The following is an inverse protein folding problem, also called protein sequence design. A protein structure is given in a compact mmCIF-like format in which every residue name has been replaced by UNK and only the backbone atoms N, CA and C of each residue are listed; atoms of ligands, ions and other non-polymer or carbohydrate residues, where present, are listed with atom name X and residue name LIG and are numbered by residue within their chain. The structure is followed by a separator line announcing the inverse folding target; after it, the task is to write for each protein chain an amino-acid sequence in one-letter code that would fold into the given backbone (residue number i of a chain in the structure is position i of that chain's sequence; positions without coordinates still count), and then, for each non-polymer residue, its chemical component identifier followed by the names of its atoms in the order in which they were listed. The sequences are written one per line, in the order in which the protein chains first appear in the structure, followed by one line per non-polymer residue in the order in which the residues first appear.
data_IF_489433884916
#
_entry.id   IF_489433884916
#
_cell.length_a   1.000
_cell.length_b   1.000
_cell.length_c   1.000
_cell.angle_alpha   90.00
_cell.angle_beta   90.00
_cell.angle_gamma   90.00
#
_symmetry.space_group_name_H-M   'P 1'
#
loop_
_entity.id
_entity.type
_entity.pdbx_description
1 polymer ?
#
# COMPACT_ATOMS: atom_id res chain seq x y z
N UNK A 1 13.37 6.56 10.36
CA UNK A 1 12.47 6.54 10.13
C UNK A 1 11.74 5.19 9.89
N UNK A 2 11.27 4.86 11.10
CA UNK A 2 11.04 2.77 10.60
C UNK A 2 9.60 2.79 10.73
N UNK A 3 9.10 2.08 9.84
CA UNK A 3 7.62 1.72 9.15
C UNK A 3 7.28 0.39 10.23
N UNK A 4 8.37 -0.29 10.99
CA UNK A 4 8.22 -1.11 11.76
C UNK A 4 7.25 -0.80 13.37
N UNK A 5 8.11 -0.06 13.66
CA UNK A 5 7.37 0.96 14.95
C UNK A 5 6.27 1.60 14.49
N UNK A 6 5.72 1.99 13.97
CA UNK A 6 4.88 3.03 13.34
C UNK A 6 3.40 1.58 13.21
N UNK A 7 3.92 0.46 12.51
CA UNK A 7 2.77 -0.54 12.54
C UNK A 7 2.73 -1.04 13.86
N UNK A 8 3.48 -1.41 14.53
CA UNK A 8 3.33 -1.82 16.01
C UNK A 8 2.43 -0.87 16.83
N UNK A 9 3.13 0.33 16.91
CA UNK A 9 1.89 1.06 17.19
C UNK A 9 0.46 1.14 17.37
N UNK A 10 0.22 1.36 15.84
CA UNK A 10 -0.90 0.81 15.52
C UNK A 10 -1.40 -0.35 16.14
N UNK A 11 -1.35 -1.26 16.05
CA UNK A 11 -1.86 -2.49 16.40
C UNK A 11 -1.41 -2.77 18.01
N UNK A 12 -1.10 -2.41 18.48
CA UNK A 12 -0.81 -2.31 20.27
C UNK A 12 0.53 -3.46 20.18
N UNK A 13 1.46 -3.40 19.54
CA UNK A 13 2.18 -4.44 19.91
C UNK A 13 3.31 -3.90 20.55
N UNK A 14 3.95 -4.53 21.59
CA UNK A 14 5.02 -3.64 22.41
C UNK A 14 6.73 -4.67 22.64
N UNK A 15 6.45 -5.82 22.20
CA UNK A 15 6.89 -6.64 21.55
C UNK A 15 7.95 -6.67 20.29
N UNK A 16 8.63 -8.14 20.30
CA UNK A 16 9.24 -8.32 19.08
C UNK A 16 9.26 -9.53 18.49
N UNK A 17 7.79 -10.33 19.07
CA UNK A 17 7.22 -11.36 18.41
C UNK A 17 6.80 -11.26 16.69
N UNK A 18 6.51 -10.83 16.56
CA UNK A 18 5.45 -10.94 14.93
C UNK A 18 6.88 -9.76 14.01
N UNK A 19 8.06 -9.19 14.56
CA UNK A 19 8.99 -8.33 14.00
C UNK A 19 9.48 -8.80 12.39
N UNK A 20 9.27 -10.45 12.25
CA UNK A 20 9.74 -10.97 11.02
C UNK A 20 8.38 -10.68 9.99
N UNK A 21 7.41 -10.95 10.76
CA UNK A 21 6.37 -10.86 9.97
C UNK A 21 5.66 -9.70 9.23
N UNK A 22 5.77 -8.54 10.35
CA UNK A 22 5.65 -7.57 10.20
C UNK A 22 6.54 -7.02 8.76
N UNK A 23 7.67 -6.90 9.09
CA UNK A 23 8.70 -6.58 8.21
C UNK A 23 8.58 -7.22 6.65
N UNK A 24 8.04 -8.64 6.72
CA UNK A 24 7.48 -9.33 5.70
C UNK A 24 6.32 -8.42 4.68
N UNK A 25 5.19 -8.02 5.44
CA UNK A 25 4.05 -7.60 5.09
C UNK A 25 4.47 -6.15 4.75
N UNK A 26 5.23 -4.96 5.23
CA UNK A 26 5.80 -3.88 5.29
C UNK A 26 6.60 -3.81 3.63
N UNK A 27 7.42 -4.78 4.10
CA UNK A 27 8.61 -4.24 2.87
C UNK A 27 7.91 -5.31 1.35
N UNK A 28 6.72 -6.12 1.22
CA UNK A 28 5.83 -6.54 0.08
C UNK A 28 4.89 -5.08 -0.28
N UNK A 29 4.21 -4.66 1.04
CA UNK A 29 3.20 -3.45 1.12
C UNK A 29 4.61 -2.36 0.15
N UNK A 30 5.68 -1.95 0.53
CA UNK A 30 6.61 -1.00 -0.01
C UNK A 30 6.65 -1.20 -1.21
N UNK A 31 7.34 -2.38 -2.08
CA UNK A 31 7.73 -3.07 -3.46
C UNK A 31 6.37 -2.63 -4.13
N UNK A 32 4.70 -2.99 -3.43
CA UNK A 32 3.58 -2.53 -4.59
C UNK A 32 3.25 -1.03 -4.55
N UNK A 33 3.55 -0.30 -3.28
CA UNK A 33 3.81 1.12 -3.70
C UNK A 33 4.56 1.57 -4.47
N UNK A 34 5.83 1.24 -4.51
CA UNK A 34 6.59 2.06 -5.44
C UNK A 34 6.10 1.00 -6.64
N UNK A 35 5.99 0.10 -6.96
CA UNK A 35 5.37 -0.32 -8.54
C UNK A 35 4.33 0.49 -8.91
N UNK A 36 3.68 1.53 -8.08
CA UNK A 36 2.61 2.07 -8.80
C UNK A 36 2.92 3.40 -8.94
N UNK A 37 4.06 3.90 -8.57
CA UNK A 37 4.86 4.61 -8.46
C UNK A 37 5.60 4.90 -10.07
N UNK A 38 5.93 6.50 -10.64
CA UNK A 38 6.95 6.42 -11.79
C UNK A 38 8.12 5.66 -11.20
N UNK A 39 8.71 5.18 -12.70
CA UNK A 39 9.52 3.89 -13.08
C UNK A 39 10.61 4.55 -12.27
N UNK A 40 10.93 5.76 -12.67
CA UNK A 40 12.33 7.09 -11.76
C UNK A 40 12.38 7.16 -10.34
N UNK A 41 10.81 6.51 -9.53
CA UNK A 41 11.26 6.80 -8.02
C UNK A 41 11.63 5.81 -7.46
N UNK A 42 12.70 5.92 -6.76
CA UNK A 42 13.34 4.81 -6.37
C UNK A 42 13.10 4.95 -4.93
N UNK A 43 12.21 5.64 -4.50
CA UNK A 43 11.89 5.24 -2.79
C UNK A 43 10.38 6.07 -2.28
N UNK A 44 10.03 5.37 -1.58
CA UNK A 44 8.40 5.90 -1.32
C UNK A 44 8.46 7.03 -0.46
N UNK A 45 7.73 8.36 -1.32
CA UNK A 45 8.10 9.65 -0.74
C UNK A 45 7.43 9.61 0.83
N UNK A 46 8.10 10.94 1.58
CA UNK A 46 7.44 11.15 2.74
C UNK A 46 5.72 11.10 2.69
N UNK A 47 5.27 12.08 2.10
CA UNK A 47 3.49 11.91 1.76
C UNK A 47 3.05 10.71 1.65
N UNK A 48 3.56 9.40 1.08
CA UNK A 48 2.80 8.37 1.05
C UNK A 48 3.25 6.96 1.59
N UNK A 49 3.84 7.62 3.27
CA UNK A 49 4.18 6.80 3.85
C UNK A 49 3.46 6.15 4.90
N UNK A 50 2.31 6.70 4.96
CA UNK A 50 1.31 6.36 6.02
C UNK A 50 0.51 5.31 4.89
N UNK A 51 0.52 5.50 3.87
CA UNK A 51 -0.13 4.02 3.00
C UNK A 51 0.21 2.87 3.79
N UNK A 52 1.98 2.84 3.32
CA UNK A 52 2.46 1.53 3.66
C UNK A 52 2.11 1.44 5.18
N UNK A 53 1.85 2.15 6.70
CA UNK A 53 1.45 1.78 7.42
C UNK A 53 0.01 1.51 7.44
N UNK A 54 -1.07 1.90 7.31
CA UNK A 54 -2.43 1.20 7.06
C UNK A 54 -2.56 0.35 6.05
N UNK A 55 -1.24 0.35 4.97
CA UNK A 55 -1.93 -1.30 4.15
C UNK A 55 -1.34 -2.09 5.44
N UNK A 56 0.01 -2.11 5.78
CA UNK A 56 0.87 -3.07 6.33
C UNK A 56 -0.40 -3.73 7.60
N UNK A 57 -0.84 -2.39 8.61
CA UNK A 57 -1.70 -3.26 9.77
C UNK A 57 -2.93 -3.67 8.97
N UNK A 58 -3.57 -3.44 8.12
CA UNK A 58 -4.98 -3.96 7.65
C UNK A 58 -4.85 -5.22 7.16
N UNK A 59 -3.21 -5.24 6.24
CA UNK A 59 -3.25 -7.00 6.11
C UNK A 59 -2.92 -8.14 6.85
N UNK A 60 -1.94 -7.21 8.22
CA UNK A 60 -1.29 -7.98 9.44
C UNK A 60 -2.95 -8.40 10.02
N UNK A 61 -3.96 -7.51 10.30
CA UNK A 61 -4.88 -8.06 11.03
C UNK A 61 -5.79 -8.80 10.01
N UNK A 62 -5.81 -9.22 9.34
CA UNK A 62 -6.81 -9.85 8.04
C UNK A 62 -6.06 -11.17 7.79
N UNK A 63 -4.88 -11.69 8.54
CA UNK A 63 -3.93 -12.89 8.67
C UNK A 63 -3.85 -13.17 9.72
N UNK A 64 -4.36 -12.61 10.47
CA UNK A 64 -4.71 -12.75 12.69
C UNK A 64 -6.32 -13.19 12.22
N UNK A 65 -7.01 -12.48 11.68
CA UNK A 65 -8.36 -13.08 11.55
C UNK A 65 -8.63 -14.33 10.47
N UNK A 66 -7.93 -14.10 9.83
CA UNK A 66 -8.09 -15.88 8.67
C UNK A 66 -7.57 -17.05 9.96
N UNK A 67 -6.37 -17.12 10.64
CA UNK A 67 -6.24 -17.89 11.53
C UNK A 67 -6.73 -18.14 12.63
N UNK A 68 -8.40 -17.60 12.89
CA UNK A 68 -9.38 -17.49 13.83
C UNK A 68 -10.22 -18.20 13.13
N UNK A 69 -10.58 -17.84 11.90
CA UNK A 69 -11.74 -18.07 11.25
C UNK A 69 -11.46 -19.18 10.13
N UNK A 70 -11.79 -20.75 11.15
CA UNK A 70 -11.15 -21.80 10.08
C UNK A 70 -12.05 -21.90 9.13
N UNK A 71 -13.03 -21.97 8.87
CA UNK A 71 -14.05 -21.77 8.15
C UNK A 71 -14.60 -20.97 7.32
N UNK A 72 -14.04 -20.84 5.94
CA UNK A 72 -14.81 -20.58 4.85
C UNK A 72 -14.35 -19.64 3.83
N UNK A 73 -14.38 -20.61 2.43
CA UNK A 73 -14.38 -20.23 1.09
C UNK A 73 -12.87 -20.05 0.34
N UNK A 74 -12.61 -20.95 -0.03
CA UNK A 74 -11.58 -21.29 -1.11
C UNK A 74 -12.00 -20.34 -2.29
N UNK A 75 -11.92 -19.16 -2.42
CA UNK A 75 -12.16 -18.60 -3.91
C UNK A 75 -12.66 -16.80 -3.85
N UNK A 76 -12.37 -16.15 -2.42
CA UNK A 76 -12.23 -14.93 -2.48
C UNK A 76 -10.63 -13.96 -2.44
N UNK A 77 -9.75 -15.17 -1.48
CA UNK A 77 -8.58 -14.54 -0.97
C UNK A 77 -7.81 -13.39 -1.78
N UNK A 78 -7.82 -13.98 -3.61
CA UNK A 78 -6.68 -13.15 -3.96
C UNK A 78 -7.85 -11.38 -4.52
N UNK A 79 -8.91 -11.45 -4.45
CA UNK A 79 -9.54 -10.13 -5.18
C UNK A 79 -9.71 -9.27 -3.91
N UNK A 80 -9.56 -9.35 -2.73
CA UNK A 80 -9.03 -8.78 -1.44
C UNK A 80 -7.53 -7.76 -1.14
N UNK A 81 -6.73 -8.67 -1.85
CA UNK A 81 -5.53 -8.17 -1.51
C UNK A 81 -4.85 -6.99 -3.01
N UNK A 82 -5.79 -7.38 -4.11
CA UNK A 82 -5.82 -6.16 -5.40
C UNK A 82 -6.66 -4.74 -4.75
N UNK A 83 -7.18 -4.75 -3.91
CA UNK A 83 -8.10 -3.80 -3.36
C UNK A 83 -7.70 -2.69 -2.17
N UNK A 84 -6.87 -3.35 -1.16
CA UNK A 84 -6.23 -2.58 -0.59
C UNK A 84 -4.96 -1.41 -0.74
N UNK A 85 -5.04 -0.98 -2.10
CA UNK A 85 -4.33 0.14 -2.72
C UNK A 85 -5.47 1.29 -3.03
N UNK A 86 -6.69 0.76 -3.69
CA UNK A 86 -7.80 1.60 -4.41
C UNK A 86 -8.01 2.81 -3.67
N UNK A 87 -8.47 2.73 -1.89
CA UNK A 87 -8.39 3.69 -1.62
C UNK A 87 -7.73 4.92 -1.82
N UNK A 88 -5.90 4.08 -2.24
CA UNK A 88 -5.11 5.72 -2.40
C UNK A 88 -4.78 5.94 -3.53
N UNK A 89 -5.69 5.61 -4.63
CA UNK A 89 -5.40 5.76 -5.95
C UNK A 89 -5.58 7.33 -6.34
N UNK A 90 -6.53 8.18 -5.54
CA UNK A 90 -6.69 9.00 -6.06
C UNK A 90 -5.20 10.38 -5.11
N UNK A 91 -4.99 10.04 -4.01
CA UNK A 91 -3.80 10.28 -3.24
C UNK A 91 -2.65 10.24 -4.16
N UNK A 92 -2.43 9.21 -4.58
CA UNK A 92 -1.30 8.89 -6.27
C UNK A 92 -1.72 9.51 -7.22
N UNK A 93 -2.74 9.75 -7.89
CA UNK A 93 -2.52 10.56 -8.77
C UNK A 93 -2.49 11.83 -8.97
N UNK A 94 -3.07 12.35 -7.76
CA UNK A 94 -2.77 13.93 -7.47
C UNK A 94 -1.14 14.33 -7.39
N UNK A 95 -0.73 13.06 -6.75
CA UNK A 95 1.17 13.66 -6.21
C UNK A 95 1.30 13.13 -7.77
N UNK A 96 1.31 11.93 -8.22
CA UNK A 96 2.03 11.69 -9.68
C UNK A 96 0.92 11.50 -10.74
N UNK A 97 0.25 12.56 -11.28
CA UNK A 97 -0.54 13.28 -12.76
C UNK A 97 -0.30 12.17 -13.47
N UNK A 98 -0.64 11.11 -14.35
CA UNK A 98 0.17 10.74 -15.62
C UNK A 98 -0.26 11.79 -16.42
N UNK A 99 1.06 12.10 -17.19
CA UNK A 99 1.42 12.91 -17.76
C UNK A 99 0.03 12.11 -19.57
N UNK A 100 -1.13 12.66 -19.36
CA UNK A 100 -2.08 12.38 -20.46
C UNK A 100 -1.40 13.45 -21.55
N UNK A 101 -0.73 12.90 -22.65
CA UNK A 101 -0.23 13.31 -23.69
C UNK A 101 -1.60 14.12 -24.64
N UNK A 102 -2.63 13.98 -24.17
CA UNK A 102 -3.75 14.55 -24.62
C UNK A 102 -4.27 15.94 -24.71
N UNK A 103 -3.66 16.58 -23.74
CA UNK A 103 -4.13 18.08 -23.44
C UNK A 103 -2.79 19.10 -24.30
N UNK A 104 -2.10 18.53 -25.66
CA UNK A 104 -1.39 19.58 -26.70
C UNK A 104 -2.66 20.24 -27.53
N UNK A 105 -3.31 20.92 -26.95
CA UNK A 105 -4.65 21.44 -27.96
C UNK A 105 -3.93 21.90 -29.40
N UNK A 106 -4.29 21.70 -30.57
CA UNK A 106 -3.88 22.08 -31.82
C UNK A 106 -4.60 23.41 -31.43
N UNK A 107 -3.70 24.42 -31.48
CA UNK A 107 -3.65 25.75 -32.13
C UNK A 107 -3.18 25.82 -33.32
N UNK A 108 -4.30 25.62 -34.17
CA UNK A 108 -4.78 26.45 -35.54
C UNK A 108 -4.29 27.71 -35.86
N UNK A 109 -3.58 27.81 -36.86
CA UNK A 109 -3.32 29.60 -37.01
C UNK A 109 -4.12 30.56 -37.48
N UNK A 110 -3.92 31.90 -37.47
CA UNK A 110 -4.44 32.61 -38.44
C UNK A 110 -3.26 33.34 -39.37
#
# INVERSE_FOLDING_TARGET
MNYLDDVKSRIGLNDSAQDKQLNSIINNVAAELLSRLPIDTISIPGKLRFIVVEVSTKRYNRIGAEGMSTDSQDGRSNSFERNDFEEYQGIIDALYPKLDSSERGSVNFY
#
